data_IF_886991387877
#
_entry.id   IF_886991387877
#
_cell.length_a   1.000
_cell.length_b   1.000
_cell.length_c   1.000
_cell.angle_alpha   90.00
_cell.angle_beta   90.00
_cell.angle_gamma   90.00
#
_symmetry.space_group_name_H-M   'P 1'
#
loop_
_entity.id
_entity.type
_entity.pdbx_description
1 polymer ?
#
# COMPACT_ATOMS: atom_id res chain seq x y z
N UNK A 1 3.80 -25.12 -35.95
CA UNK A 1 4.73 -25.09 -34.80
C UNK A 1 4.41 -25.93 -33.66
N UNK A 2 5.30 -26.56 -33.25
CA UNK A 2 5.01 -27.77 -32.46
C UNK A 2 5.92 -27.23 -30.96
N UNK A 3 4.95 -26.14 -30.48
CA UNK A 3 5.02 -26.11 -29.00
C UNK A 3 4.74 -26.83 -28.13
N UNK A 4 5.97 -27.44 -27.30
CA UNK A 4 6.03 -27.94 -26.11
C UNK A 4 4.75 -27.88 -25.41
N UNK A 5 3.73 -28.68 -24.79
CA UNK A 5 2.81 -28.21 -24.23
C UNK A 5 3.06 -27.89 -22.61
N UNK A 6 2.92 -27.13 -22.21
CA UNK A 6 2.96 -26.38 -20.92
C UNK A 6 2.41 -26.99 -19.83
N UNK A 7 2.85 -27.61 -18.86
CA UNK A 7 2.51 -28.82 -18.09
C UNK A 7 1.45 -27.81 -16.99
N UNK A 8 -0.01 -28.29 -17.06
CA UNK A 8 -1.57 -27.74 -15.75
C UNK A 8 -1.06 -27.36 -14.44
N UNK A 9 -1.54 -26.70 -14.10
CA UNK A 9 -0.92 -26.30 -12.86
C UNK A 9 0.42 -25.59 -12.19
N UNK A 10 0.95 -24.77 -13.28
CA UNK A 10 2.01 -24.31 -12.87
C UNK A 10 2.47 -22.70 -12.85
N UNK A 11 3.12 -22.13 -12.47
CA UNK A 11 3.50 -20.33 -12.84
C UNK A 11 4.56 -20.62 -14.16
N UNK A 12 4.49 -19.70 -14.37
CA UNK A 12 5.01 -19.33 -16.07
C UNK A 12 5.65 -17.53 -16.48
N UNK A 13 6.82 -17.96 -16.81
CA UNK A 13 7.23 -16.35 -16.74
C UNK A 13 7.54 -16.33 -18.46
N UNK A 14 7.37 -15.25 -18.83
CA UNK A 14 7.43 -14.92 -20.40
C UNK A 14 8.00 -13.81 -20.64
N UNK A 15 8.98 -13.17 -21.09
CA UNK A 15 9.30 -12.09 -21.58
C UNK A 15 9.11 -11.12 -20.08
N UNK A 16 9.28 -11.60 -18.69
CA UNK A 16 9.48 -11.02 -17.78
C UNK A 16 8.38 -10.86 -16.88
N UNK A 17 6.82 -11.36 -17.87
CA UNK A 17 5.56 -11.17 -17.04
C UNK A 17 5.07 -12.70 -16.77
N UNK A 18 5.10 -12.87 -15.66
CA UNK A 18 4.05 -13.83 -14.98
C UNK A 18 3.26 -14.41 -15.00
N UNK A 19 2.82 -15.57 -14.96
CA UNK A 19 1.30 -16.05 -15.81
C UNK A 19 1.19 -17.37 -14.71
N UNK A 20 -0.51 -17.37 -14.58
CA UNK A 20 -0.83 -18.98 -14.25
C UNK A 20 -1.39 -20.07 -15.50
N UNK A 21 -0.84 -21.38 -15.15
CA UNK A 21 -1.36 -22.07 -16.26
C UNK A 21 -2.73 -23.15 -15.64
N UNK A 22 -3.49 -23.22 -15.95
CA UNK A 22 -4.66 -23.86 -14.85
C UNK A 22 -4.36 -25.53 -15.44
N UNK A 23 -5.15 -26.26 -14.42
CA UNK A 23 -4.83 -27.52 -15.44
C UNK A 23 -5.55 -27.96 -16.19
N UNK A 24 -6.18 -26.93 -17.07
CA UNK A 24 -6.80 -26.93 -18.43
C UNK A 24 -6.37 -26.63 -19.10
N UNK A 25 -4.72 -26.25 -18.94
CA UNK A 25 -4.06 -25.83 -19.92
C UNK A 25 -4.06 -24.30 -20.40
N UNK A 26 -5.23 -23.74 -19.68
CA UNK A 26 -5.24 -22.13 -20.20
C UNK A 26 -4.65 -20.85 -19.40
N UNK A 27 -4.50 -19.72 -19.62
CA UNK A 27 -4.33 -18.92 -18.89
C UNK A 27 -5.26 -18.04 -17.56
N UNK A 28 -5.46 -18.30 -16.06
CA UNK A 28 -5.99 -17.95 -15.83
C UNK A 28 -5.85 -16.24 -15.63
N UNK A 29 -7.01 -15.77 -15.31
CA UNK A 29 -7.70 -14.28 -15.82
C UNK A 29 -8.47 -13.93 -14.00
N UNK A 30 -8.68 -13.18 -13.67
CA UNK A 30 -8.78 -12.27 -12.67
C UNK A 30 -8.34 -12.35 -11.10
N UNK A 31 -9.05 -12.61 -9.68
CA UNK A 31 -8.99 -13.13 -8.86
C UNK A 31 -8.73 -14.53 -8.78
N UNK A 32 -7.60 -14.82 -8.59
CA UNK A 32 -7.43 -16.74 -8.17
C UNK A 32 -7.09 -16.95 -6.78
N UNK A 33 -7.13 -18.08 -6.11
CA UNK A 33 -6.78 -18.46 -5.01
C UNK A 33 -5.51 -20.04 -5.57
N UNK A 34 -4.67 -19.83 -5.29
CA UNK A 34 -3.58 -20.75 -5.65
C UNK A 34 -2.59 -21.08 -4.39
N UNK A 35 -2.59 -22.29 -4.02
CA UNK A 35 -1.86 -22.34 -2.89
C UNK A 35 -2.31 -21.79 -1.47
N UNK A 36 -3.62 -21.56 -1.13
CA UNK A 36 -4.31 -20.61 0.24
C UNK A 36 -3.90 -19.35 -0.39
N UNK A 37 -3.16 -18.89 -1.18
CA UNK A 37 -3.25 -17.15 -1.20
C UNK A 37 -3.58 -16.82 -2.51
N UNK A 38 -4.06 -15.35 -2.41
CA UNK A 38 -5.13 -14.92 -3.91
C UNK A 38 -3.85 -14.02 -4.84
N UNK A 39 -3.87 -14.26 -5.69
CA UNK A 39 -3.66 -13.52 -6.81
C UNK A 39 -4.44 -12.85 -7.85
N UNK A 40 -4.35 -11.64 -8.21
CA UNK A 40 -4.83 -11.20 -9.38
C UNK A 40 -3.90 -11.09 -10.92
N UNK A 41 -4.97 -11.59 -12.02
CA UNK A 41 -3.84 -11.20 -13.47
C UNK A 41 -5.12 -10.63 -13.99
N UNK A 42 -4.65 -9.66 -15.04
CA UNK A 42 -5.96 -9.12 -15.86
C UNK A 42 -6.20 -9.72 -16.83
N UNK A 43 -6.74 -8.99 -17.82
CA UNK A 43 -7.85 -9.99 -18.86
C UNK A 43 -6.89 -10.42 -19.50
N UNK A 44 -5.45 -10.33 -19.62
CA UNK A 44 -4.26 -10.87 -20.69
C UNK A 44 -3.59 -12.14 -19.98
N UNK A 45 -4.21 -12.54 -18.79
CA UNK A 45 -3.93 -13.84 -17.50
C UNK A 45 -2.27 -13.12 -17.29
N UNK A 46 -1.65 -11.85 -16.71
CA UNK A 46 -0.68 -10.94 -16.42
C UNK A 46 -0.91 -10.75 -15.33
N UNK A 47 0.32 -11.46 -14.30
CA UNK A 47 -0.10 -11.09 -12.64
C UNK A 47 0.38 -9.49 -12.48
N UNK A 48 -0.78 -9.25 -12.34
CA UNK A 48 -0.91 -7.99 -11.04
C UNK A 48 0.53 -7.81 -10.06
N UNK A 49 1.43 -6.95 -9.78
CA UNK A 49 2.18 -6.80 -8.72
C UNK A 49 2.72 -5.06 -8.16
N UNK A 50 3.02 -5.04 -6.83
CA UNK A 50 3.24 -4.18 -6.58
C UNK A 50 2.46 -3.12 -6.08
N UNK A 51 1.38 -3.33 -6.04
CA UNK A 51 0.11 -2.23 -6.14
C UNK A 51 -0.08 -1.74 -4.22
N UNK A 52 -0.43 -0.65 -3.98
CA UNK A 52 -0.28 -0.14 -2.56
C UNK A 52 -1.78 -0.48 -2.37
N UNK A 53 -2.94 -0.02 -3.78
CA UNK A 53 -3.90 -0.07 -3.32
C UNK A 53 -4.51 -0.35 -4.87
N UNK A 54 -5.38 -1.20 -4.99
CA UNK A 54 -5.88 -1.50 -6.30
C UNK A 54 -7.21 -2.49 -6.22
N UNK A 55 -7.91 -2.00 -7.06
CA UNK A 55 -9.56 -2.05 -6.90
C UNK A 55 -9.88 -3.36 -7.72
N UNK A 56 -10.48 -4.21 -6.95
CA UNK A 56 -10.79 -5.92 -7.83
C UNK A 56 -12.35 -5.77 -6.99
N UNK A 57 -13.30 -5.55 -8.48
CA UNK A 57 -14.76 -5.82 -8.25
C UNK A 57 -15.83 -4.61 -6.96
N UNK A 58 -15.28 -3.61 -6.50
CA UNK A 58 -15.42 -3.04 -5.99
C UNK A 58 -15.11 -2.83 -4.34
N UNK A 59 -13.57 -3.81 -4.07
CA UNK A 59 -12.73 -4.23 -3.04
C UNK A 59 -11.82 -3.79 -2.79
N UNK A 60 -11.23 -3.32 -2.28
CA UNK A 60 -9.06 -2.70 -1.90
C UNK A 60 -8.75 -3.63 -2.05
N UNK A 61 -7.50 -3.84 -2.34
CA UNK A 61 -6.56 -4.98 -2.21
C UNK A 61 -4.91 -3.93 -1.82
N UNK A 62 -4.09 -4.94 -1.66
CA UNK A 62 -2.86 -4.43 -1.75
C UNK A 62 -2.12 -5.61 -2.43
N UNK A 63 -1.56 -5.77 -3.31
CA UNK A 63 -0.82 -6.55 -3.81
C UNK A 63 0.90 -6.33 -3.79
N UNK A 64 1.17 -7.08 -3.11
CA UNK A 64 2.99 -6.97 -2.85
C UNK A 64 3.63 -7.57 -4.40
N UNK A 65 5.24 -7.80 -3.51
CA UNK A 65 6.51 -7.80 -4.85
C UNK A 65 6.26 -9.51 -5.60
N UNK A 66 5.70 -10.28 -4.78
CA UNK A 66 5.16 -11.46 -5.10
C UNK A 66 3.40 -11.73 -5.87
N UNK A 67 2.95 -10.71 -5.86
CA UNK A 67 1.64 -10.31 -6.55
C UNK A 67 0.42 -11.08 -5.62
N UNK A 68 0.67 -11.36 -4.45
CA UNK A 68 -0.16 -11.86 -3.51
C UNK A 68 -0.94 -10.70 -2.84
N UNK A 69 -2.28 -11.06 -3.34
CA UNK A 69 -3.54 -9.89 -2.57
C UNK A 69 -3.98 -9.91 -1.48
N UNK A 70 -4.06 -9.29 -0.95
CA UNK A 70 -4.43 -8.90 0.15
C UNK A 70 -5.83 -7.91 0.54
N UNK A 71 -6.68 -8.24 0.72
CA UNK A 71 -7.64 -7.08 0.87
C UNK A 71 -7.63 -6.33 2.56
N UNK A 72 -7.77 -4.62 1.51
CA UNK A 72 -7.60 -3.81 3.07
C UNK A 72 -9.18 -3.33 2.93
N UNK A 73 -8.97 -2.51 4.02
CA UNK A 73 -10.21 -1.17 4.67
C UNK A 73 -9.91 -0.74 3.44
N UNK A 74 -10.98 0.36 2.79
CA UNK A 74 -11.33 1.38 2.22
C UNK A 74 -10.37 2.75 2.78
N UNK A 75 -10.67 2.79 4.09
CA UNK A 75 -9.39 3.96 5.10
C UNK A 75 -8.33 3.24 4.57
N UNK A 76 -7.58 1.90 4.40
CA UNK A 76 -6.40 1.80 4.65
C UNK A 76 -5.69 2.75 3.12
N UNK A 77 -6.57 1.30 2.23
CA UNK A 77 -6.39 2.41 0.74
C UNK A 77 -6.65 3.67 0.32
N UNK A 78 -7.40 4.49 1.06
CA UNK A 78 -7.25 5.93 0.98
C UNK A 78 -5.92 6.41 1.95
N UNK A 79 -5.55 6.05 2.53
CA UNK A 79 -4.20 6.61 3.08
C UNK A 79 -3.43 6.13 2.05
N UNK A 80 -2.90 5.09 1.37
CA UNK A 80 -2.17 4.94 1.20
C UNK A 80 -2.30 5.75 -0.65
N UNK A 81 -3.28 6.54 -0.74
CA UNK A 81 -3.39 7.21 -2.29
C UNK A 81 -2.73 8.17 -1.66
N UNK A 82 -3.17 8.94 -0.81
CA UNK A 82 -2.89 10.10 -0.10
C UNK A 82 -1.29 10.29 0.18
N UNK A 83 -0.54 9.58 0.77
CA UNK A 83 0.52 8.64 0.81
C UNK A 83 1.64 8.84 -0.29
N UNK A 84 1.07 8.19 -1.42
CA UNK A 84 1.47 8.03 -2.57
C UNK A 84 1.92 9.33 -3.28
N UNK A 85 0.47 10.47 -3.35
CA UNK A 85 0.52 11.60 -3.82
C UNK A 85 1.36 12.69 -3.48
N UNK A 86 1.66 11.94 -1.87
CA UNK A 86 2.93 13.15 -1.26
C UNK A 86 3.96 12.66 -1.70
N UNK A 87 4.07 11.49 -1.39
CA UNK A 87 6.01 11.05 -2.13
C UNK A 87 6.07 11.68 -3.07
N UNK A 88 4.62 11.30 -4.35
CA UNK A 88 4.84 11.54 -5.77
C UNK A 88 5.26 13.19 -5.75
N UNK A 89 4.29 13.94 -5.28
CA UNK A 89 4.71 15.38 -5.36
C UNK A 89 5.92 15.75 -4.82
N UNK A 90 6.70 15.04 -3.44
CA UNK A 90 7.77 16.05 -3.25
C UNK A 90 9.00 15.70 -3.41
N UNK A 91 9.37 14.37 -4.37
CA UNK A 91 10.16 13.08 -4.17
C UNK A 91 10.26 13.45 -6.01
N UNK A 92 11.87 12.99 -6.57
CA UNK A 92 11.73 12.78 -8.20
C UNK A 92 11.85 11.05 -8.25
N UNK A 93 11.31 10.37 -9.37
CA UNK A 93 11.27 9.09 -9.53
C UNK A 93 12.97 8.42 -9.60
N UNK A 94 14.04 9.01 -9.69
CA UNK A 94 15.04 8.90 -9.45
C UNK A 94 15.71 8.45 -8.68
N UNK A 95 15.24 9.17 -7.48
CA UNK A 95 15.97 9.03 -5.82
C UNK A 95 15.58 7.01 -5.47
N UNK A 96 16.48 7.00 -4.38
CA UNK A 96 16.01 6.03 -3.99
C UNK A 96 15.25 5.70 -2.71
N UNK A 97 14.80 4.72 -2.56
CA UNK A 97 13.30 4.76 -1.22
C UNK A 97 14.21 5.56 -0.11
N UNK A 98 15.15 5.10 0.22
CA UNK A 98 15.50 5.84 1.41
C UNK A 98 15.78 7.16 1.18
N UNK A 99 16.33 7.89 0.26
CA UNK A 99 16.44 9.43 0.11
C UNK A 99 14.49 10.15 -0.15
N UNK A 100 14.20 9.47 -0.81
CA UNK A 100 12.31 9.54 -0.91
C UNK A 100 11.95 9.76 0.60
N UNK A 101 12.29 8.74 1.51
CA UNK A 101 11.89 9.01 2.65
C UNK A 101 11.93 9.97 3.44
N UNK A 102 14.08 10.29 3.56
CA UNK A 102 14.04 11.69 4.24
C UNK A 102 13.78 12.90 4.38
N UNK A 103 13.21 12.90 2.51
CA UNK A 103 12.60 14.26 2.04
C UNK A 103 11.27 13.89 2.36
N UNK A 104 10.56 13.21 2.35
CA UNK A 104 9.29 13.31 3.10
C UNK A 104 9.09 13.47 4.66
N UNK A 105 9.94 12.62 5.52
CA UNK A 105 9.87 13.10 6.60
C UNK A 105 10.31 14.51 7.14
N UNK A 106 11.60 15.39 6.24
CA UNK A 106 11.94 16.45 6.52
C UNK A 106 10.82 17.55 6.20
N UNK A 107 10.31 16.98 5.24
CA UNK A 107 9.09 17.85 4.65
C UNK A 107 7.87 17.77 5.79
N UNK A 108 7.49 16.98 6.17
CA UNK A 108 6.50 16.82 7.47
C UNK A 108 6.81 17.68 8.61
N UNK A 109 8.34 17.44 9.54
CA UNK A 109 8.59 17.48 10.34
C UNK A 109 8.82 19.44 10.14
N UNK A 110 8.79 19.99 9.28
CA UNK A 110 9.46 21.11 8.62
C UNK A 110 8.37 22.29 8.56
N UNK A 111 7.19 21.84 8.02
CA UNK A 111 6.10 22.43 7.39
C UNK A 111 4.72 21.57 7.98
N UNK A 112 4.73 21.11 8.88
CA UNK A 112 3.47 20.48 9.59
C UNK A 112 2.98 22.00 10.54
N UNK A 113 1.51 22.64 10.20
CA UNK A 113 0.78 23.44 11.10
C UNK A 113 0.77 22.45 12.11
N UNK A 114 1.09 22.84 13.26
CA UNK A 114 1.41 21.68 14.53
C UNK A 114 -0.09 22.50 15.64
N UNK A 115 -1.24 21.27 15.55
CA UNK A 115 -2.46 21.38 16.48
C UNK A 115 -2.76 20.34 17.19
N UNK A 116 -1.70 20.62 19.06
CA UNK A 116 -1.62 19.95 19.97
C UNK A 116 -3.18 19.21 20.26
N UNK A 117 -4.60 19.83 19.73
CA UNK A 117 -5.61 19.57 20.04
C UNK A 117 -6.06 18.86 19.36
N UNK A 118 -5.78 18.31 17.87
CA UNK A 118 -6.17 17.46 16.82
C UNK A 118 -5.84 16.14 17.28
N UNK A 119 -5.62 15.27 18.32
CA UNK A 119 -5.84 13.99 18.96
C UNK A 119 -7.08 13.09 18.39
N UNK A 120 -6.41 11.66 18.15
CA UNK A 120 -7.46 10.74 18.33
C UNK A 120 -8.00 11.05 19.51
N UNK A 121 -9.58 10.19 19.44
CA UNK A 121 -9.90 10.30 20.71
C UNK A 121 -9.72 8.44 21.40
N UNK A 122 -10.20 8.57 22.97
CA UNK A 122 -9.80 7.14 23.72
C UNK A 122 -10.74 6.20 22.79
N UNK A 123 -11.56 6.63 22.02
CA UNK A 123 -12.69 5.32 20.80
C UNK A 123 -11.90 5.04 20.10
N UNK A 124 -11.37 6.45 19.37
CA UNK A 124 -10.54 5.61 17.73
C UNK A 124 -9.00 4.90 18.54
N UNK A 125 -7.82 5.44 19.40
CA UNK A 125 -7.15 4.87 19.65
C UNK A 125 -7.06 3.55 20.24
N UNK A 126 -8.61 3.40 20.40
CA UNK A 126 -9.01 1.37 20.66
C UNK A 126 -9.51 0.59 19.51
N UNK A 127 -9.13 1.49 18.53
CA UNK A 127 -9.25 1.08 17.03
C UNK A 127 -7.89 0.80 16.46
N UNK A 128 -7.42 -0.07 15.36
CA UNK A 128 -6.50 -0.66 14.52
C UNK A 128 -6.31 0.64 13.60
N UNK A 129 -7.67 1.23 13.44
CA UNK A 129 -7.66 2.59 12.39
C UNK A 129 -7.11 4.16 12.47
N UNK A 130 -7.21 4.21 13.33
CA UNK A 130 -6.43 5.64 13.56
C UNK A 130 -5.79 5.93 12.84
N UNK A 131 -4.53 5.59 12.80
CA UNK A 131 -3.64 5.92 11.82
C UNK A 131 -3.43 6.26 10.78
N UNK A 132 -4.32 5.99 10.17
CA UNK A 132 -4.63 6.00 9.09
C UNK A 132 -5.94 7.20 8.55
N UNK A 133 -6.69 7.47 9.35
CA UNK A 133 -7.54 8.26 10.35
C UNK A 133 -6.51 9.41 9.84
N UNK A 134 -5.69 10.06 10.58
CA UNK A 134 -5.11 10.90 11.50
C UNK A 134 -4.05 11.33 10.37
N UNK A 135 -3.56 10.25 9.75
CA UNK A 135 -2.69 10.52 8.25
C UNK A 135 -3.00 11.05 7.29
N UNK A 136 -4.95 10.79 7.10
CA UNK A 136 -5.72 11.05 6.17
C UNK A 136 -6.27 12.60 6.09
N UNK A 137 -6.23 12.84 8.04
CA UNK A 137 -6.70 14.46 7.87
C UNK A 137 -5.20 15.54 8.05
N UNK A 138 -4.27 14.72 8.09
CA UNK A 138 -3.03 15.68 7.75
C UNK A 138 -3.18 15.85 6.08
N UNK A 139 -2.75 14.77 5.50
CA UNK A 139 -2.84 15.51 3.93
C UNK A 139 -3.93 15.92 3.48
N UNK A 140 -5.01 15.90 3.95
CA UNK A 140 -6.38 16.64 3.62
C UNK A 140 -6.28 18.10 4.03
N UNK A 141 -5.79 18.24 4.90
CA UNK A 141 -5.62 19.56 5.64
C UNK A 141 -4.33 20.23 6.08
N UNK A 142 -3.77 20.38 4.46
CA UNK A 142 -3.04 21.18 4.45
C UNK A 142 -1.23 21.03 5.78
N UNK A 143 -1.26 19.67 6.35
CA UNK A 143 -0.32 18.98 7.02
C UNK A 143 -0.65 19.59 8.63
N UNK A 144 -2.17 20.18 9.05
CA UNK A 144 -2.39 20.47 10.11
C UNK A 144 -2.36 19.17 10.37
N UNK A 145 -1.88 18.91 12.22
CA UNK A 145 -2.17 17.68 12.76
C UNK A 145 -1.23 18.14 14.29
N UNK A 146 -1.34 16.70 14.94
CA UNK A 146 -0.99 16.72 16.56
C UNK A 146 0.66 15.47 16.08
N UNK A 147 1.05 15.70 16.95
CA UNK A 147 2.38 14.38 16.79
C UNK A 147 1.96 13.06 16.73
N UNK A 148 0.15 12.55 16.73
CA UNK A 148 -0.18 11.39 16.13
C UNK A 148 -0.13 11.23 15.01
N UNK A 149 -0.62 12.57 14.09
CA UNK A 149 -0.87 12.61 12.52
C UNK A 149 0.22 13.02 11.93
N UNK A 150 1.66 13.41 12.50
CA UNK A 150 2.77 13.76 12.02
C UNK A 150 3.31 12.13 12.06
N UNK A 151 3.39 11.33 13.40
CA UNK A 151 3.85 10.07 13.04
C UNK A 151 3.09 9.17 12.07
N UNK A 152 2.08 8.83 12.36
CA UNK A 152 0.76 8.39 11.35
C UNK A 152 1.06 8.93 9.61
N UNK A 153 1.34 10.16 9.42
CA UNK A 153 1.56 10.35 8.06
C UNK A 153 3.15 10.01 7.53
N UNK A 154 3.56 10.08 8.17
CA UNK A 154 5.65 9.80 8.24
C UNK A 154 5.48 7.99 8.00
N UNK A 155 4.47 7.55 8.72
CA UNK A 155 4.24 5.92 8.68
C UNK A 155 3.67 5.38 7.33
N UNK A 156 2.92 6.49 6.57
CA UNK A 156 1.81 5.85 5.80
C UNK A 156 3.40 6.33 4.60
N UNK A 157 3.92 7.28 4.17
CA UNK A 157 4.84 7.63 3.52
C UNK A 157 6.01 6.02 3.17
N UNK A 158 6.58 6.01 4.48
CA UNK A 158 7.44 4.88 4.88
C UNK A 158 6.62 3.48 4.30
N UNK A 159 5.48 3.16 4.55
CA UNK A 159 4.66 1.86 3.92
C UNK A 159 4.85 2.11 2.53
N UNK A 160 4.46 3.24 1.84
CA UNK A 160 4.42 3.46 0.34
C UNK A 160 5.44 3.15 -0.71
N UNK A 161 6.77 3.40 0.29
CA UNK A 161 8.36 3.39 -0.28
C UNK A 161 8.55 1.76 -0.01
N UNK A 162 7.81 1.02 0.52
CA UNK A 162 8.05 -0.36 1.07
C UNK A 162 8.66 -0.61 2.13
N UNK A 163 8.46 0.06 3.30
CA UNK A 163 9.17 -0.12 4.16
C UNK A 163 7.68 -0.71 5.11
N UNK A 164 8.37 -1.42 6.34
CA UNK A 164 6.62 -1.75 7.21
C UNK A 164 7.29 -1.18 8.94
N UNK A 165 6.80 0.23 8.63
CA UNK A 165 6.16 1.17 10.13
C UNK A 165 5.53 0.20 10.67
N UNK A 166 5.55 0.69 12.41
CA UNK A 166 4.48 0.30 13.54
C UNK A 166 4.30 2.32 13.65
N UNK A 167 3.12 2.51 14.25
CA UNK A 167 2.58 3.30 15.09
C UNK A 167 2.12 3.06 16.27
N UNK A 168 2.63 3.32 17.31
CA UNK A 168 2.69 3.16 18.56
C UNK A 168 1.95 4.28 19.05
N UNK A 169 0.90 4.28 19.46
CA UNK A 169 0.79 5.29 20.82
C UNK A 169 0.73 4.41 22.37
N UNK A 170 1.55 5.54 22.94
CA UNK A 170 2.01 5.21 24.10
C UNK A 170 0.87 5.91 25.68
N UNK A 171 0.17 5.18 26.19
CA UNK A 171 -0.43 5.84 27.20
C UNK A 171 0.63 6.57 28.67
N UNK A 172 1.63 7.17 28.26
CA UNK A 172 2.18 7.66 29.55
C UNK A 172 2.11 9.14 29.22
N UNK A 173 2.01 9.52 30.14
CA UNK A 173 2.23 10.96 30.81
C UNK A 173 3.46 11.97 29.72
N UNK A 174 2.93 12.81 29.35
CA UNK A 174 3.93 13.67 28.55
C UNK A 174 3.96 14.59 29.53
#
# INVERSE_FOLDING_TARGET
KNGTPVPAGRWLTVKGRKYYISKKGYRVTGLKTIHNKKYYFNSKGVLIRNKISYKIKGKEYEINSDGVAIRVSSLKAECMRKAKKFVEKHTSPNMSNSQKFRICFNYLMGYTDFKPWINPTDAEFKTQTWPYQSAIYMFDNNLAGSCYGIASAVAACARVLGYEPYVIATTGDH
#
